data_IF_394969266053
#
_entry.id   IF_394969266053
#
_cell.length_a   1.000
_cell.length_b   1.000
_cell.length_c   1.000
_cell.angle_alpha   90.00
_cell.angle_beta   90.00
_cell.angle_gamma   90.00
#
_symmetry.space_group_name_H-M   'P 1'
#
loop_
_entity.id
_entity.type
_entity.pdbx_description
1 polymer ?
#
# COMPACT_ATOMS: atom_id res chain seq x y z
N UNK A 1 -7.15 -24.64 1.83
CA UNK A 1 -8.49 -23.98 1.82
C UNK A 1 -8.48 -22.48 2.49
N UNK A 2 -7.69 -21.36 1.69
CA UNK A 2 -8.13 -20.49 2.52
C UNK A 2 -9.67 -20.04 2.97
N UNK A 3 -9.35 -20.25 4.39
CA UNK A 3 -10.81 -19.85 5.18
C UNK A 3 -10.76 -17.85 5.17
N UNK A 4 -11.81 -17.15 4.68
CA UNK A 4 -11.53 -15.74 4.30
C UNK A 4 -11.46 -15.08 5.76
N UNK A 5 -10.52 -14.78 5.97
CA UNK A 5 -10.27 -13.89 7.27
C UNK A 5 -11.44 -12.61 6.84
N UNK A 6 -11.88 -12.18 7.33
CA UNK A 6 -13.17 -11.03 7.59
C UNK A 6 -12.56 -10.00 6.91
N UNK A 7 -11.52 -9.49 6.95
CA UNK A 7 -10.70 -8.46 6.44
C UNK A 7 -9.72 -8.37 6.23
N UNK A 8 -8.78 -9.19 5.78
CA UNK A 8 -7.79 -8.95 5.48
C UNK A 8 -6.92 -9.67 3.97
N UNK A 9 -6.08 -8.84 3.59
CA UNK A 9 -5.24 -8.89 2.28
C UNK A 9 -3.93 -9.59 2.44
N UNK A 10 -4.18 -10.48 1.51
CA UNK A 10 -3.04 -12.01 1.48
C UNK A 10 -1.78 -11.06 0.74
N UNK A 11 -0.69 -10.40 0.82
CA UNK A 11 -0.13 -9.88 0.30
C UNK A 11 1.09 -10.98 -0.15
N UNK A 12 1.08 -11.36 -1.34
CA UNK A 12 1.93 -12.48 -2.20
C UNK A 12 3.30 -11.68 -2.70
N UNK A 13 3.79 -12.24 -3.54
CA UNK A 13 5.04 -12.08 -4.23
C UNK A 13 4.64 -10.93 -5.42
N UNK A 14 4.29 -11.88 -6.37
CA UNK A 14 3.89 -11.14 -7.79
C UNK A 14 2.42 -10.85 -7.82
N UNK A 15 1.60 -11.44 -6.59
CA UNK A 15 0.02 -11.13 -6.56
C UNK A 15 -0.16 -10.75 -5.42
N UNK A 16 -1.62 -10.43 -5.06
CA UNK A 16 -1.99 -10.37 -3.91
C UNK A 16 -3.68 -10.82 -4.08
N UNK A 17 -3.99 -11.79 -2.64
CA UNK A 17 -5.23 -12.18 -3.05
C UNK A 17 -6.24 -10.87 -1.94
N UNK A 18 -7.08 -9.94 -2.56
CA UNK A 18 -7.94 -9.68 -1.41
C UNK A 18 -9.46 -9.80 -1.41
N UNK A 19 -10.14 -9.75 0.30
CA UNK A 19 -11.17 -10.05 -0.11
C UNK A 19 -12.31 -9.26 -1.20
N UNK A 20 -13.14 -10.05 -1.98
CA UNK A 20 -13.87 -9.70 -3.01
C UNK A 20 -14.85 -9.14 -2.50
N UNK A 21 -15.63 -9.29 -1.30
CA UNK A 21 -16.82 -8.13 -0.83
C UNK A 21 -16.48 -6.53 -0.74
N UNK A 22 -15.04 -6.42 -0.70
CA UNK A 22 -14.38 -5.28 -0.17
C UNK A 22 -14.49 -4.60 -1.39
N UNK A 23 -15.44 -5.17 -2.93
CA UNK A 23 -15.22 -4.45 -3.68
C UNK A 23 -16.36 -3.98 -4.78
N UNK A 24 -16.58 -2.88 -5.41
CA UNK A 24 -17.56 -2.56 -5.91
C UNK A 24 -17.82 -2.78 -7.58
N UNK A 25 -18.92 -3.82 -7.98
CA UNK A 25 -19.45 -4.35 -8.85
C UNK A 25 -19.04 -3.05 -10.19
N UNK A 26 -18.57 -2.86 -11.31
CA UNK A 26 -18.66 -1.45 -12.18
C UNK A 26 -19.88 -2.34 -13.54
N UNK A 27 -20.24 -3.57 -13.39
CA UNK A 27 -20.96 -3.94 -14.35
C UNK A 27 -21.77 -5.36 -13.58
N UNK A 28 -23.49 -5.59 -14.22
CA UNK A 28 -24.04 -6.50 -13.77
C UNK A 28 -23.48 -7.70 -13.38
N UNK A 29 -22.64 -8.36 -14.44
CA UNK A 29 -21.37 -9.31 -14.68
C UNK A 29 -20.54 -9.57 -13.59
N UNK A 30 -19.98 -8.33 -13.32
CA UNK A 30 -18.74 -8.38 -12.16
C UNK A 30 -20.05 -8.65 -10.61
N UNK A 31 -20.90 -8.06 -10.53
CA UNK A 31 -21.72 -8.20 -9.35
C UNK A 31 -22.14 -9.40 -9.32
N UNK A 32 -22.77 -10.48 -10.56
CA UNK A 32 -22.26 -11.76 -10.22
C UNK A 32 -21.33 -12.87 -9.65
N UNK A 33 -20.08 -12.72 -10.22
CA UNK A 33 -19.05 -12.73 -9.95
C UNK A 33 -18.63 -12.15 -8.38
N UNK A 34 -18.23 -11.40 -8.25
CA UNK A 34 -17.87 -10.75 -6.65
C UNK A 34 -18.91 -11.76 -5.63
N UNK A 35 -20.07 -11.69 -6.04
CA UNK A 35 -21.29 -12.60 -4.88
C UNK A 35 -20.78 -14.21 -4.63
N UNK A 36 -19.97 -14.43 -5.79
CA UNK A 36 -19.69 -16.11 -5.71
C UNK A 36 -18.09 -16.26 -5.55
N UNK A 37 -17.53 -15.29 -5.13
CA UNK A 37 -16.26 -15.01 -4.87
C UNK A 37 -15.84 -15.09 -3.43
N UNK A 38 -14.66 -15.62 -2.76
CA UNK A 38 -14.57 -15.17 -1.79
C UNK A 38 -13.14 -14.05 -2.05
N UNK A 39 -12.37 -14.34 -2.76
CA UNK A 39 -11.30 -13.54 -2.85
C UNK A 39 -10.85 -13.14 -4.30
N UNK A 40 -10.32 -11.87 -4.91
CA UNK A 40 -9.89 -11.07 -6.51
C UNK A 40 -8.31 -11.60 -6.24
N UNK A 41 -7.52 -11.92 -6.78
CA UNK A 41 -6.12 -12.21 -7.14
C UNK A 41 -6.21 -10.72 -8.31
N UNK A 42 -5.37 -10.09 -7.58
CA UNK A 42 -4.28 -8.60 -8.48
C UNK A 42 -2.81 -8.88 -8.74
N UNK A 43 -2.45 -8.74 -9.59
CA UNK A 43 -1.15 -8.95 -10.18
C UNK A 43 -1.01 -7.22 -9.69
N UNK A 44 0.52 -7.19 -8.98
CA UNK A 44 1.08 -6.12 -8.66
C UNK A 44 1.95 -5.52 -9.52
N UNK A 45 2.18 -5.90 -10.38
CA UNK A 45 3.01 -4.74 -11.42
C UNK A 45 1.97 -3.82 -12.20
N UNK A 46 0.46 -4.17 -12.45
CA UNK A 46 0.14 -3.07 -13.29
C UNK A 46 -1.43 -2.69 -12.41
N UNK A 47 -1.84 -3.23 -11.46
CA UNK A 47 -2.47 -3.59 -10.30
C UNK A 47 -4.19 -3.98 -10.96
N UNK A 48 -4.00 -5.07 -11.91
CA UNK A 48 -5.35 -5.91 -12.68
C UNK A 48 -5.53 -7.11 -11.78
N UNK A 49 -6.61 -7.06 -11.98
CA UNK A 49 -7.59 -8.22 -11.44
C UNK A 49 -7.28 -9.38 -12.52
N UNK A 50 -6.32 -10.44 -12.02
CA UNK A 50 -6.23 -11.85 -13.17
C UNK A 50 -7.39 -12.49 -12.62
N UNK A 51 -7.88 -13.10 -11.66
CA UNK A 51 -8.31 -14.06 -11.62
C UNK A 51 -9.20 -13.74 -10.20
N UNK A 52 -10.87 -14.58 -10.20
CA UNK A 52 -11.53 -14.84 -8.63
C UNK A 52 -11.48 -16.11 -8.25
N UNK A 53 -10.85 -16.22 -6.87
CA UNK A 53 -11.47 -17.67 -5.79
C UNK A 53 -12.61 -17.49 -5.33
N UNK A 54 -13.14 -19.02 -5.51
CA UNK A 54 -14.42 -19.37 -4.21
C UNK A 54 -14.11 -20.74 -4.33
N UNK A 55 -15.10 -21.40 -3.00
CA UNK A 55 -15.10 -23.00 -2.79
C UNK A 55 -15.06 -23.52 -4.26
N UNK A 56 -15.51 -23.18 -5.06
CA UNK A 56 -15.82 -24.05 -6.63
C UNK A 56 -15.19 -24.10 -7.22
N UNK A 57 -13.38 -23.06 -7.36
CA UNK A 57 -12.77 -23.28 -7.81
C UNK A 57 -12.04 -21.27 -8.26
N UNK A 58 -11.66 -21.66 -9.22
CA UNK A 58 -10.83 -20.45 -9.50
C UNK A 58 -11.33 -19.94 -11.25
N UNK A 59 -11.92 -18.48 -11.20
CA UNK A 59 -11.74 -18.33 -12.61
C UNK A 59 -11.12 -16.86 -13.22
N UNK A 60 -10.70 -16.91 -14.42
CA UNK A 60 -9.91 -16.14 -15.10
C UNK A 60 -10.55 -15.10 -15.40
N UNK A 61 -9.86 -13.69 -15.58
CA UNK A 61 -10.67 -12.38 -16.11
C UNK A 61 -10.47 -12.38 -17.50
N UNK A 62 -9.51 -13.05 -18.12
CA UNK A 62 -8.95 -12.40 -19.32
C UNK A 62 -8.06 -14.57 -19.40
N UNK A 63 -8.33 -14.99 -20.41
CA UNK A 63 -7.10 -15.84 -21.39
C UNK A 63 -5.68 -14.74 -21.32
N UNK A 64 -4.81 -14.80 -20.95
CA UNK A 64 -3.42 -14.35 -21.73
C UNK A 64 -2.72 -15.64 -21.80
N UNK A 65 -1.81 -15.18 -22.86
CA UNK A 65 -0.75 -15.87 -23.05
C UNK A 65 0.02 -15.31 -21.45
N UNK A 66 0.63 -17.14 -21.20
CA UNK A 66 1.36 -16.48 -19.76
C UNK A 66 0.13 -17.27 -18.62
N UNK A 67 -0.48 -18.10 -18.99
CA UNK A 67 -1.70 -18.57 -17.98
C UNK A 67 -0.82 -19.41 -16.84
N UNK A 68 0.22 -20.40 -17.20
CA UNK A 68 0.89 -20.69 -16.53
C UNK A 68 1.41 -20.42 -14.98
N UNK A 69 2.40 -19.38 -15.70
CA UNK A 69 3.16 -18.25 -14.74
C UNK A 69 1.95 -17.49 -13.99
N UNK A 70 0.96 -17.51 -14.24
CA UNK A 70 -0.13 -17.08 -13.56
C UNK A 70 -0.72 -17.66 -11.81
N UNK A 71 -0.99 -19.21 -12.64
CA UNK A 71 -0.98 -20.42 -12.34
C UNK A 71 -0.06 -20.38 -10.97
N UNK A 72 1.18 -20.48 -11.33
CA UNK A 72 2.35 -20.85 -9.99
C UNK A 72 2.94 -19.79 -9.38
N UNK A 73 1.79 -18.45 -9.75
CA UNK A 73 2.25 -17.61 -8.63
C UNK A 73 0.83 -17.35 -7.90
N UNK A 74 0.22 -17.74 -8.14
CA UNK A 74 -0.97 -17.72 -7.50
C UNK A 74 -0.80 -19.07 -6.64
N UNK A 75 -0.37 -20.17 -7.21
CA UNK A 75 -0.23 -21.07 -5.91
C UNK A 75 0.54 -21.03 -4.88
N UNK A 76 2.04 -19.83 -5.54
CA UNK A 76 3.02 -19.43 -4.53
C UNK A 76 1.94 -18.38 -3.31
N UNK A 77 1.43 -17.79 -3.94
CA UNK A 77 0.79 -16.68 -3.12
C UNK A 77 -0.58 -17.40 -1.59
N UNK A 78 -0.87 -18.91 -2.60
CA UNK A 78 -1.75 -19.79 -1.27
C UNK A 78 -1.11 -20.62 -0.66
N UNK A 79 0.17 -20.79 -0.81
CA UNK A 79 1.36 -21.28 0.13
C UNK A 79 1.79 -20.38 1.12
N UNK A 80 2.21 -18.81 0.56
CA UNK A 80 2.72 -18.27 1.52
C UNK A 80 1.49 -18.27 2.44
N UNK A 81 0.07 -17.62 1.98
CA UNK A 81 -1.15 -17.27 3.18
C UNK A 81 -1.28 -18.07 4.68
N UNK A 82 -0.30 -19.72 4.38
CA UNK A 82 -0.20 -20.49 5.50
C UNK A 82 0.91 -19.43 7.16
N UNK A 83 1.60 -18.92 6.11
CA UNK A 83 2.83 -18.19 7.10
C UNK A 83 2.64 -17.05 7.53
N UNK A 84 1.67 -16.98 8.42
CA UNK A 84 0.80 -15.96 8.80
C UNK A 84 1.61 -14.78 9.31
N UNK A 85 2.74 -14.73 10.01
CA UNK A 85 3.71 -14.15 10.90
C UNK A 85 4.93 -14.06 9.64
N UNK A 86 5.11 -14.04 8.40
CA UNK A 86 6.41 -13.62 8.13
C UNK A 86 6.52 -12.22 7.17
N UNK A 87 7.43 -11.88 7.30
CA UNK A 87 7.48 -10.80 5.53
C UNK A 87 8.56 -11.11 4.61
N UNK A 88 7.95 -9.98 3.70
CA UNK A 88 8.77 -10.37 2.77
C UNK A 88 9.90 -9.67 3.02
N UNK A 89 11.52 -10.49 2.61
CA UNK A 89 12.65 -9.84 2.48
C UNK A 89 13.22 -8.75 1.32
N UNK A 90 14.04 -7.81 1.54
CA UNK A 90 13.94 -6.68 1.05
C UNK A 90 15.00 -7.11 -0.33
N UNK A 91 15.72 -8.37 -0.28
CA UNK A 91 16.16 -9.24 -1.09
C UNK A 91 15.26 -9.12 -2.45
N UNK A 92 14.50 -9.28 -2.04
CA UNK A 92 12.99 -9.54 -3.77
C UNK A 92 13.14 -8.31 -4.14
N UNK A 93 13.17 -6.94 -3.95
CA UNK A 93 13.47 -5.82 -5.05
C UNK A 93 14.78 -5.48 -5.30
N UNK A 94 16.04 -5.98 -4.31
CA UNK A 94 17.20 -5.25 -4.72
C UNK A 94 17.63 -5.80 -6.03
N UNK A 95 16.95 -6.27 -6.60
CA UNK A 95 17.89 -6.89 -8.25
C UNK A 95 17.42 -5.75 -9.38
N UNK A 96 16.06 -5.57 -8.65
CA UNK A 96 15.06 -4.32 -9.67
C UNK A 96 15.57 -3.00 -9.36
N UNK A 97 16.07 -2.72 -8.43
CA UNK A 97 16.81 -1.48 -8.54
C UNK A 97 17.58 -0.68 -9.41
N UNK A 98 18.26 -1.77 -9.51
CA UNK A 98 20.08 -1.98 -10.41
C UNK A 98 19.63 -1.83 -11.63
N UNK A 99 17.94 -2.30 -12.22
CA UNK A 99 17.30 -2.06 -13.88
C UNK A 99 16.85 -0.18 -13.92
N UNK A 100 16.67 0.37 -12.91
CA UNK A 100 16.54 1.74 -12.90
C UNK A 100 17.65 2.63 -12.79
N UNK A 101 18.54 2.14 -12.20
CA UNK A 101 20.10 2.83 -12.14
C UNK A 101 20.17 3.43 -10.36
N UNK A 102 19.41 2.43 -9.48
CA UNK A 102 19.72 2.52 -8.01
C UNK A 102 20.59 1.93 -7.46
N UNK A 103 21.91 1.87 -6.96
CA UNK A 103 22.18 1.68 -6.33
C UNK A 103 22.21 1.16 -4.41
N UNK A 104 21.25 -0.06 -3.93
CA UNK A 104 20.91 0.39 -3.06
C UNK A 104 21.61 0.55 -1.63
N UNK A 105 23.04 0.11 -1.66
CA UNK A 105 23.56 0.61 -0.49
C UNK A 105 24.55 2.11 -0.79
N UNK A 106 24.03 2.22 -1.59
CA UNK A 106 24.95 3.80 -1.85
C UNK A 106 23.12 4.60 -1.11
N UNK A 107 22.63 4.04 -1.47
CA UNK A 107 20.94 5.23 -1.26
C UNK A 107 20.66 4.65 0.18
N UNK A 108 20.76 3.69 0.81
CA UNK A 108 21.08 3.56 2.10
C UNK A 108 21.72 4.67 2.91
N UNK A 109 23.03 4.13 2.62
CA UNK A 109 24.12 5.34 2.86
C UNK A 109 23.95 6.97 3.17
N UNK A 110 23.10 7.60 1.77
CA UNK A 110 23.22 8.48 1.35
C UNK A 110 21.59 9.23 2.03
N UNK A 111 20.81 8.87 2.25
CA UNK A 111 19.33 8.68 3.06
C UNK A 111 19.34 8.13 4.34
N UNK A 112 20.24 7.52 4.96
CA UNK A 112 19.96 6.75 6.29
C UNK A 112 18.77 6.32 6.21
N UNK A 113 17.98 5.85 5.15
CA UNK A 113 16.71 4.99 5.01
C UNK A 113 16.99 3.68 5.18
N UNK A 114 16.60 2.67 6.07
CA UNK A 114 16.47 1.21 6.39
C UNK A 114 15.71 0.32 5.32
N UNK A 115 16.45 -0.72 4.80
CA UNK A 115 15.27 -1.63 4.06
C UNK A 115 14.01 -1.38 4.65
N UNK A 116 12.93 -1.85 3.85
CA UNK A 116 11.92 -1.98 4.82
C UNK A 116 11.30 -3.13 3.83
N UNK A 117 10.74 -4.48 4.59
CA UNK A 117 10.40 -5.39 4.65
C UNK A 117 8.77 -5.47 4.57
N UNK A 118 7.86 -6.06 3.81
CA UNK A 118 6.39 -6.22 3.82
C UNK A 118 5.91 -7.41 4.26
N UNK A 119 4.79 -7.10 5.16
CA UNK A 119 3.98 -7.96 5.81
C UNK A 119 3.42 -8.89 5.06
N UNK A 120 3.09 -10.38 5.15
CA UNK A 120 2.53 -11.40 4.59
C UNK A 120 0.81 -10.84 4.23
N UNK A 121 0.56 -10.39 5.57
CA UNK A 121 -0.66 -9.90 6.10
C UNK A 121 -1.60 -8.81 6.10
N UNK A 122 -2.32 -8.10 6.14
CA UNK A 122 -2.21 -6.46 5.84
C UNK A 122 -3.87 -6.57 6.62
N UNK A 123 -4.52 -5.95 7.78
CA UNK A 123 -5.65 -5.49 8.03
C UNK A 123 -6.54 -4.27 7.36
N UNK A 124 -7.72 -4.65 7.25
CA UNK A 124 -8.85 -3.74 6.42
C UNK A 124 -8.83 -2.49 7.29
N UNK A 125 -8.29 -1.81 6.99
CA UNK A 125 -8.89 -0.34 7.95
C UNK A 125 -9.74 0.49 7.78
N UNK A 126 -10.24 0.32 7.25
CA UNK A 126 -11.74 1.10 6.12
C UNK A 126 -11.24 1.38 4.93
N UNK A 127 -12.16 2.47 4.54
CA UNK A 127 -11.35 3.08 3.31
C UNK A 127 -10.60 4.36 3.00
N UNK A 128 -10.02 4.67 2.09
CA UNK A 128 -9.79 5.87 2.08
C UNK A 128 -10.44 7.17 0.88
N UNK A 129 -9.67 7.88 1.17
CA UNK A 129 -11.09 8.99 0.65
C UNK A 129 -11.15 8.77 -0.99
N UNK A 130 -10.79 7.99 -1.49
CA UNK A 130 -11.05 7.26 -3.14
C UNK A 130 -12.02 6.36 -3.21
N UNK A 131 -12.43 5.81 -2.15
CA UNK A 131 -13.19 4.99 -1.52
C UNK A 131 -12.43 3.58 -1.97
N UNK A 132 -11.49 3.26 -1.95
CA UNK A 132 -10.33 2.25 -2.44
C UNK A 132 -9.90 1.42 -0.34
N UNK A 133 -9.98 0.19 -0.57
CA UNK A 133 -9.57 -0.37 0.55
C UNK A 133 -8.69 -0.16 1.11
N UNK A 134 -8.41 0.69 2.41
CA UNK A 134 -6.98 0.85 3.41
C UNK A 134 -6.74 -0.09 3.71
N UNK A 135 -5.29 -0.30 3.17
CA UNK A 135 -4.52 -1.67 3.96
C UNK A 135 -3.93 -1.53 4.98
N UNK A 136 -3.51 -2.09 6.08
CA UNK A 136 -2.51 -1.44 7.43
C UNK A 136 -1.97 -2.74 7.93
N UNK A 137 -0.69 -2.84 9.13
CA UNK A 137 -0.03 -3.57 9.64
C UNK A 137 -1.46 -3.40 10.66
N UNK A 138 -1.59 -4.32 11.70
CA UNK A 138 -2.65 -4.97 12.52
C UNK A 138 -2.82 -3.84 13.55
N UNK A 139 -1.62 -3.46 14.31
CA UNK A 139 -1.50 -2.22 15.15
C UNK A 139 -1.63 -1.05 14.54
N UNK A 140 -1.23 -0.99 13.43
CA UNK A 140 -1.01 0.51 13.33
C UNK A 140 -2.97 0.76 12.26
N UNK A 141 -3.55 -0.14 12.02
CA UNK A 141 -5.39 -0.14 11.64
C UNK A 141 -6.02 0.00 12.77
N UNK A 142 -5.50 -0.27 13.95
CA UNK A 142 -6.11 -0.34 15.03
C UNK A 142 -5.74 1.05 15.72
N UNK A 143 -4.76 1.25 15.73
CA UNK A 143 -4.42 3.00 16.29
C UNK A 143 -4.83 3.99 15.35
N UNK A 144 -5.06 3.94 13.93
CA UNK A 144 -5.17 4.41 13.45
C UNK A 144 -7.32 4.84 13.39
N UNK A 145 -7.93 3.56 13.39
CA UNK A 145 -9.30 3.88 13.84
C UNK A 145 -9.59 4.62 15.20
N UNK A 146 -8.48 4.67 16.24
CA UNK A 146 -8.72 4.87 17.68
C UNK A 146 -8.31 6.57 17.49
N UNK A 147 -7.46 7.08 16.23
CA UNK A 147 -7.09 8.28 15.71
C UNK A 147 -8.71 8.99 15.19
N UNK A 148 -8.64 8.26 14.49
CA UNK A 148 -10.13 9.16 13.65
C UNK A 148 -11.34 9.11 14.47
N UNK A 149 -11.33 8.36 15.87
CA UNK A 149 -12.65 8.48 16.34
C UNK A 149 -12.35 9.54 17.16
N UNK A 150 -10.95 9.68 17.43
CA UNK A 150 -10.51 10.97 18.46
C UNK A 150 -10.95 12.04 17.62
N UNK A 151 -10.25 12.41 16.64
CA UNK A 151 -10.42 13.48 15.72
C UNK A 151 -12.14 13.90 15.53
N UNK A 152 -12.56 12.64 15.32
CA UNK A 152 -14.05 13.20 14.93
C UNK A 152 -14.59 13.60 16.09
N UNK A 153 -14.49 13.58 17.51
CA UNK A 153 -14.95 13.27 18.55
C UNK A 153 -14.54 14.95 18.97
N UNK A 154 -14.06 15.72 18.30
CA UNK A 154 -12.97 17.19 18.45
C UNK A 154 -13.44 18.01 17.69
N UNK A 155 -14.33 17.10 16.50
CA UNK A 155 -14.82 18.14 15.36
C UNK A 155 -14.11 17.98 13.92
N UNK A 156 -12.87 17.25 14.18
CA UNK A 156 -11.86 17.40 13.11
C UNK A 156 -12.16 16.13 12.59
N UNK A 157 -12.26 16.31 10.79
CA UNK A 157 -12.38 15.19 9.62
C UNK A 157 -11.20 15.15 9.38
N UNK A 158 -10.89 13.80 9.31
CA UNK A 158 -9.41 13.40 8.89
C UNK A 158 -9.44 12.02 7.66
N UNK A 159 -8.96 12.66 6.63
CA UNK A 159 -9.52 11.07 5.71
C UNK A 159 -7.95 10.13 5.42
N UNK A 160 -7.78 9.26 5.17
CA UNK A 160 -6.90 8.61 4.74
C UNK A 160 -6.75 8.65 3.63
N UNK A 161 -5.45 9.17 3.00
CA UNK A 161 -5.27 9.39 0.90
C UNK A 161 -4.34 8.52 0.95
N UNK A 162 -3.46 7.46 1.42
CA UNK A 162 -2.85 5.94 1.26
C UNK A 162 -2.08 5.22 2.37
N UNK A 163 -1.95 4.25 2.07
CA UNK A 163 -1.86 3.20 3.33
C UNK A 163 -0.51 2.49 3.06
N UNK A 164 -0.45 1.01 2.94
CA UNK A 164 -0.19 -0.23 2.43
C UNK A 164 0.39 0.15 1.18
N UNK A 165 1.56 0.28 0.38
CA UNK A 165 2.35 0.20 -1.23
C UNK A 165 3.15 -0.79 -1.12
N UNK A 166 2.81 -1.61 -1.66
CA UNK A 166 3.84 -2.80 -2.41
C UNK A 166 4.93 -2.48 -2.72
N UNK A 167 6.46 -3.03 -2.57
CA UNK A 167 8.03 -2.84 -3.25
C UNK A 167 7.66 -2.93 -4.96
N UNK A 168 6.92 -3.69 -4.99
CA UNK A 168 6.62 -3.93 -6.83
C UNK A 168 5.35 -2.56 -7.54
N UNK A 169 5.31 -2.33 -6.63
CA UNK A 169 3.71 -1.50 -6.67
C UNK A 169 4.62 0.30 -6.69
N UNK A 170 5.29 0.28 -6.18
CA UNK A 170 6.34 1.99 -6.02
C UNK A 170 7.58 1.74 -7.60
N UNK A 171 7.97 0.25 -7.22
CA UNK A 171 8.50 0.37 -8.75
C UNK A 171 7.84 0.69 -10.03
N UNK A 172 6.51 0.45 -9.94
CA UNK A 172 6.10 -0.04 -11.46
C UNK A 172 6.02 1.83 -11.44
N UNK A 173 5.50 2.91 -10.14
CA UNK A 173 5.48 4.23 -10.11
C UNK A 173 6.80 4.75 -11.13
N UNK A 174 7.93 4.30 -10.11
CA UNK A 174 9.38 4.63 -10.99
C UNK A 174 9.57 4.18 -12.19
N UNK A 175 9.29 3.23 -12.85
CA UNK A 175 9.09 3.09 -13.98
C UNK A 175 8.34 3.82 -14.95
N UNK A 176 7.13 4.22 -14.81
CA UNK A 176 6.11 5.11 -15.39
C UNK A 176 6.81 6.35 -15.23
N UNK A 177 7.47 6.51 -14.10
CA UNK A 177 8.17 8.49 -14.18
C UNK A 177 9.20 8.26 -14.82
N UNK A 178 9.69 7.44 -14.92
CA UNK A 178 11.37 7.22 -15.91
C UNK A 178 10.57 7.11 -17.25
N UNK A 179 9.77 6.45 -18.07
CA UNK A 179 9.01 6.60 -18.87
C UNK A 179 8.48 7.77 -19.59
N UNK A 180 8.60 8.98 -19.02
CA UNK A 180 8.50 10.45 -18.69
C UNK A 180 9.24 11.50 -18.64
N UNK A 181 10.70 10.57 -18.92
CA UNK A 181 11.57 11.28 -18.98
C UNK A 181 12.03 12.24 -17.44
N UNK A 182 11.18 11.67 -16.57
CA UNK A 182 11.65 12.66 -15.59
C UNK A 182 12.46 11.53 -14.68
N UNK A 183 13.99 12.14 -14.52
CA UNK A 183 14.91 11.49 -13.92
C UNK A 183 14.86 10.73 -12.32
N UNK A 184 15.53 9.91 -12.07
CA UNK A 184 15.77 9.23 -11.22
C UNK A 184 15.98 9.66 -9.98
N UNK A 185 16.72 10.94 -9.83
CA UNK A 185 16.90 12.01 -8.90
C UNK A 185 15.65 12.70 -8.26
N UNK A 186 15.34 13.28 -9.68
CA UNK A 186 13.86 14.31 -9.22
C UNK A 186 12.39 13.05 -8.59
N UNK A 187 12.84 12.01 -8.85
CA UNK A 187 11.67 11.04 -8.15
C UNK A 187 12.00 10.24 -6.60
N UNK A 188 13.63 10.14 -6.26
CA UNK A 188 14.08 9.90 -4.94
C UNK A 188 13.52 11.56 -4.35
N UNK A 189 13.55 12.82 -4.51
CA UNK A 189 13.24 13.96 -3.66
C UNK A 189 11.64 13.83 -3.41
N UNK A 190 10.70 13.12 -4.13
CA UNK A 190 9.54 13.13 -3.71
C UNK A 190 8.77 11.47 -3.45
N UNK A 191 9.74 10.52 -3.52
CA UNK A 191 9.47 9.27 -3.08
C UNK A 191 10.73 8.16 -2.28
N UNK A 192 10.98 7.58 -1.45
CA UNK A 192 11.57 7.11 -0.93
C UNK A 192 12.05 5.80 -2.13
N UNK A 193 12.92 5.10 -2.33
CA UNK A 193 13.23 4.38 -3.16
C UNK A 193 12.93 3.32 -3.06
N UNK A 194 12.05 2.17 -3.95
CA UNK A 194 11.14 0.91 -3.84
C UNK A 194 12.03 0.44 -2.84
N UNK A 195 11.24 -0.17 -1.72
CA UNK A 195 12.27 -1.10 -0.36
C UNK A 195 12.72 -0.41 0.27
N UNK A 196 12.79 0.92 0.47
CA UNK A 196 12.52 1.91 1.33
C UNK A 196 11.48 2.89 1.93
N UNK A 197 10.66 2.58 1.28
CA UNK A 197 9.84 3.54 1.84
C UNK A 197 8.85 3.10 2.74
N UNK A 198 8.50 3.79 4.25
CA UNK A 198 7.68 3.30 5.30
C UNK A 198 6.52 2.70 4.84
N UNK A 199 5.52 2.94 3.77
CA UNK A 199 4.52 2.34 3.35
C UNK A 199 4.59 0.78 3.13
N UNK A 200 5.42 0.15 2.83
CA UNK A 200 5.87 -1.19 2.78
C UNK A 200 5.78 -1.68 3.86
N UNK A 201 5.38 -1.42 5.25
CA UNK A 201 5.43 -1.79 6.34
C UNK A 201 4.02 -1.98 6.85
N UNK A 202 3.34 -1.02 6.22
CA UNK A 202 1.66 -0.90 6.44
C UNK A 202 1.61 0.20 7.41
N UNK A 203 2.57 0.47 8.29
CA UNK A 203 3.07 1.36 9.28
C UNK A 203 2.83 3.01 8.91
N UNK A 204 2.98 3.27 7.70
CA UNK A 204 2.94 4.56 7.04
C UNK A 204 1.50 4.98 6.42
N UNK A 205 0.87 6.22 6.35
CA UNK A 205 -0.49 6.72 6.01
C UNK A 205 -0.40 8.15 5.79
N UNK A 206 -0.67 8.22 4.98
CA UNK A 206 -1.12 10.12 4.27
C UNK A 206 -2.32 10.51 4.86
N UNK A 207 -2.37 11.22 5.26
CA UNK A 207 -3.73 12.16 6.01
C UNK A 207 -4.14 13.21 5.29
N UNK A 208 -4.77 13.08 5.05
CA UNK A 208 -6.18 14.79 4.43
C UNK A 208 -6.86 15.17 4.98
N UNK A 209 -7.60 16.06 4.80
CA UNK A 209 -8.93 16.38 4.92
C UNK A 209 -10.20 16.84 4.00
N UNK A 210 -11.19 16.79 3.93
CA UNK A 210 -12.37 17.31 3.44
C UNK A 210 -11.80 18.48 2.70
N UNK A 211 -12.15 18.75 1.50
CA UNK A 211 -11.81 20.25 0.48
C UNK A 211 -10.11 20.64 0.03
N UNK A 212 -9.26 19.54 0.93
CA UNK A 212 -7.76 20.08 0.59
C UNK A 212 -7.35 19.15 -0.43
N UNK A 213 -6.41 19.32 -1.15
CA UNK A 213 -5.75 18.57 -2.04
C UNK A 213 -5.03 17.50 -1.20
N UNK A 214 -5.18 15.91 -2.20
CA UNK A 214 -4.33 15.21 -1.67
C UNK A 214 -2.73 15.61 -1.85
N UNK A 215 -1.80 15.14 -0.70
CA UNK A 215 -0.26 15.13 -0.97
C UNK A 215 0.09 16.31 -0.94
N UNK A 216 -0.28 17.42 -0.90
CA UNK A 216 0.12 18.62 -0.84
C UNK A 216 0.61 19.36 0.29
N UNK A 217 1.80 20.41 0.42
CA UNK A 217 2.29 21.46 1.52
C UNK A 217 1.27 22.20 2.12
N UNK A 218 0.31 22.04 1.53
CA UNK A 218 -1.00 23.34 1.96
C UNK A 218 -1.60 22.86 2.71
N UNK A 219 -1.98 21.56 3.47
CA UNK A 219 -2.21 20.58 4.06
C UNK A 219 -1.98 21.14 5.57
N UNK A 220 -0.18 21.62 5.70
CA UNK A 220 -0.08 22.14 7.00
C UNK A 220 -0.77 23.33 7.45
N UNK A 221 -1.26 23.83 6.81
CA UNK A 221 -2.29 24.95 6.75
C UNK A 221 -3.56 24.77 7.50
N UNK A 222 -3.89 24.04 8.00
CA UNK A 222 -5.33 23.01 8.03
C UNK A 222 -5.61 22.91 9.48
N UNK A 223 -6.56 22.92 10.06
CA UNK A 223 -6.90 22.64 11.33
C UNK A 223 -6.83 21.06 12.05
N UNK A 224 -6.96 20.33 10.40
CA UNK A 224 -6.74 19.00 10.67
C UNK A 224 -4.96 18.76 11.23
N UNK A 225 -4.45 19.32 10.19
CA UNK A 225 -2.86 19.38 10.62
C UNK A 225 -2.68 19.67 12.02
N UNK A 226 -2.93 20.59 12.39
CA UNK A 226 -2.72 21.30 13.70
C UNK A 226 -3.43 20.53 14.57
N UNK A 227 -4.37 19.62 14.72
CA UNK A 227 -4.86 18.80 15.58
C UNK A 227 -3.83 17.58 15.81
N UNK A 228 -3.88 16.90 13.81
CA UNK A 228 -2.56 15.80 14.21
C UNK A 228 -1.38 15.91 14.96
N UNK A 229 -0.48 17.23 14.89
CA UNK A 229 0.55 17.37 15.46
C UNK A 229 0.54 17.65 16.81
N UNK A 230 -0.58 17.96 17.52
CA UNK A 230 -0.98 17.94 19.22
C UNK A 230 -1.04 16.30 19.45
N UNK A 231 -1.61 15.61 18.64
CA UNK A 231 -2.85 14.60 18.91
C UNK A 231 -2.12 13.33 18.86
N UNK A 232 -1.45 13.19 17.23
CA UNK A 232 -1.23 11.73 16.78
C UNK A 232 -0.26 10.91 17.63
N UNK A 233 0.89 11.63 18.12
CA UNK A 233 1.50 10.91 19.27
C UNK A 233 1.06 10.03 20.07
N UNK A 234 -0.08 10.61 20.97
CA UNK A 234 -0.46 10.12 21.63
C UNK A 234 -1.25 8.45 20.90
N UNK A 235 -1.68 7.93 20.00
CA UNK A 235 -1.97 7.19 19.15
C UNK A 235 -0.64 6.52 18.49
N UNK A 236 0.55 6.96 18.85
CA UNK A 236 1.86 6.34 18.40
C UNK A 236 2.04 6.89 17.15
N UNK A 237 1.88 7.22 15.84
CA UNK A 237 1.93 8.44 14.72
C UNK A 237 2.72 9.45 15.52
N UNK A 238 3.54 10.04 14.17
CA UNK A 238 4.62 11.16 14.06
C UNK A 238 5.10 11.43 12.77
N UNK A 239 5.21 12.55 12.72
CA UNK A 239 5.64 13.10 11.20
C UNK A 239 6.94 12.37 10.65
N UNK A 240 7.16 11.56 9.82
CA UNK A 240 8.24 10.68 9.33
C UNK A 240 9.45 11.90 8.78
N UNK A 241 8.75 13.57 7.70
CA UNK A 241 9.13 14.04 6.88
C UNK A 241 9.21 15.38 7.06
N UNK A 242 9.49 16.00 8.41
CA UNK A 242 9.20 17.27 8.44
C UNK A 242 10.00 18.41 7.64
N UNK A 243 10.14 19.88 7.67
CA UNK A 243 10.99 20.50 6.92
C UNK A 243 12.58 20.15 7.63
N UNK A 244 13.77 19.92 6.80
CA UNK A 244 14.71 19.73 7.13
C UNK A 244 15.01 18.54 7.37
N UNK A 245 14.24 17.28 7.42
CA UNK A 245 14.76 16.06 7.65
C UNK A 245 15.91 14.97 6.84
N UNK A 246 16.44 14.41 7.32
CA UNK A 246 18.26 14.04 6.86
C UNK A 246 18.06 13.08 5.52
N UNK A 247 16.92 12.55 5.31
CA UNK A 247 16.63 11.50 4.46
C UNK A 247 16.52 11.96 2.62
N UNK A 248 16.59 13.55 2.72
CA UNK A 248 16.37 13.78 1.11
C UNK A 248 15.51 14.17 0.43
N UNK A 249 14.05 13.49 1.44
CA UNK A 249 12.65 13.73 0.90
C UNK A 249 12.37 14.90 1.53
N UNK A 250 11.27 15.37 0.33
CA UNK A 250 10.75 16.39 0.51
C UNK A 250 9.83 16.93 1.62
N UNK A 251 9.55 17.78 2.42
CA UNK A 251 8.57 18.24 3.41
C UNK A 251 7.06 17.54 2.99
N UNK A 252 6.79 16.52 4.05
CA UNK A 252 5.19 16.31 3.34
C UNK A 252 4.60 15.94 5.00
N UNK A 253 3.70 17.20 5.07
CA UNK A 253 2.98 17.35 6.43
C UNK A 253 2.23 16.44 6.63
N UNK A 254 1.47 15.72 5.43
CA UNK A 254 0.21 14.39 5.29
C UNK A 254 0.87 13.35 5.52
N UNK A 255 2.51 12.67 5.28
CA UNK A 255 2.97 11.71 6.12
C UNK A 255 3.29 11.35 7.02
#
# INVERSE_FOLDING_TARGET
MLTPPEYRLINGRDFDAVPARLYRAKANAHARLLARSDWLIRDKRDGAYVAALSNGGMTFFKRTSGQQAHLDGIAGLLAEAVLSTASRPFSDIEPLLAEIGIDAGRYRADSGLDPVEEPIQLEFAGHDRYKRPLWLDYGTAKAWRRLQQAASADGVAIDAISGFRSQHYQMGIFRRKLARDLGVHDNLRVNAAPGFSEHHSGRAIDIGTSGEPAAEEHFENTPAFEWLLGSAGGFGFRLSFPRGNPHGISYEPWH
#
